data_IF_764926200503
#
_entry.id   IF_764926200503
#
_cell.length_a   1.000
_cell.length_b   1.000
_cell.length_c   1.000
_cell.angle_alpha   90.00
_cell.angle_beta   90.00
_cell.angle_gamma   90.00
#
_symmetry.space_group_name_H-M   'P 1'
#
loop_
_entity.id
_entity.type
_entity.pdbx_description
1 polymer ?
#
# COMPACT_ATOMS: atom_id res chain seq x y z
N UNK A 1 -15.92 -25.38 -9.46
CA UNK A 1 -15.28 -24.57 -8.57
C UNK A 1 -14.20 -23.80 -8.97
N UNK A 2 -13.93 -22.72 -9.15
CA UNK A 2 -12.17 -22.18 -9.76
C UNK A 2 -12.12 -21.63 -8.21
N UNK A 3 -11.21 -22.71 -7.48
CA UNK A 3 -10.81 -22.19 -6.63
C UNK A 3 -9.18 -21.30 -6.42
N UNK A 4 -8.79 -20.04 -6.34
CA UNK A 4 -8.22 -19.26 -6.25
C UNK A 4 -6.32 -19.55 -6.16
N UNK A 5 -5.84 -18.63 -7.00
CA UNK A 5 -4.35 -18.35 -7.55
C UNK A 5 -3.18 -18.85 -6.99
N UNK A 6 -3.28 -19.57 -5.47
CA UNK A 6 -2.22 -20.31 -4.78
C UNK A 6 -1.94 -21.31 -4.80
N UNK A 7 -0.51 -21.75 -5.07
CA UNK A 7 0.52 -23.06 -4.54
C UNK A 7 -0.58 -23.92 -3.62
N UNK A 8 -0.47 -22.94 -2.29
CA UNK A 8 -0.96 -23.80 -1.32
C UNK A 8 -2.17 -23.88 -1.03
N UNK A 9 -3.36 -23.40 -1.46
CA UNK A 9 -4.60 -23.71 -1.61
C UNK A 9 -4.98 -25.08 -2.58
N UNK A 10 -4.16 -25.47 -3.42
CA UNK A 10 -4.22 -26.63 -3.87
C UNK A 10 -3.68 -27.39 -3.22
N UNK A 11 -2.92 -27.65 -2.06
CA UNK A 11 -2.27 -28.47 -1.42
C UNK A 11 -2.95 -28.59 -0.34
N UNK A 12 -3.66 -27.71 0.53
CA UNK A 12 -4.45 -28.38 1.32
C UNK A 12 -5.96 -28.64 0.99
N UNK A 13 -6.84 -28.12 -0.76
CA UNK A 13 -7.70 -29.00 -1.17
C UNK A 13 -7.32 -29.86 -1.05
N UNK A 14 -6.28 -30.77 -1.78
CA UNK A 14 -5.62 -31.90 -2.13
C UNK A 14 -5.57 -33.14 -0.70
N UNK A 15 -4.96 -32.17 0.24
CA UNK A 15 -5.44 -32.74 2.16
C UNK A 15 -6.61 -32.85 2.22
N UNK A 16 -7.48 -32.28 2.00
CA UNK A 16 -8.83 -31.94 2.62
C UNK A 16 -9.70 -33.29 1.44
N UNK A 17 -9.36 -33.92 0.29
CA UNK A 17 -10.00 -34.69 -0.56
C UNK A 17 -9.44 -36.50 -0.11
N UNK A 18 -8.66 -36.17 0.20
CA UNK A 18 -7.69 -37.56 0.67
C UNK A 18 -8.11 -37.96 2.36
N UNK A 19 -8.13 -36.72 3.30
CA UNK A 19 -8.89 -37.30 4.32
C UNK A 19 -10.07 -37.39 4.45
N UNK A 20 -11.22 -36.74 3.40
CA UNK A 20 -12.63 -37.47 3.57
C UNK A 20 -12.70 -38.79 2.56
N UNK A 21 -11.50 -39.08 2.32
CA UNK A 21 -11.66 -40.39 1.32
C UNK A 21 -12.74 -39.86 0.12
N UNK A 22 -11.95 -39.15 -0.51
CA UNK A 22 -13.22 -39.53 -2.12
C UNK A 22 -12.23 -39.02 -2.74
N UNK A 23 -10.91 -38.31 -2.81
CA UNK A 23 -9.61 -38.04 -3.74
C UNK A 23 -8.40 -39.10 -3.35
N UNK A 24 -7.54 -38.94 -3.84
CA UNK A 24 -5.58 -39.29 -3.81
C UNK A 24 -5.04 -38.26 -4.09
N UNK A 25 -3.77 -37.84 -3.73
CA UNK A 25 -3.38 -36.82 -3.70
C UNK A 25 -2.29 -37.57 -4.45
N UNK A 26 -1.45 -36.78 -5.96
CA UNK A 26 -0.73 -37.25 -6.69
C UNK A 26 0.38 -35.79 -6.34
N UNK A 27 1.72 -36.65 -6.52
CA UNK A 27 2.75 -35.21 -6.23
C UNK A 27 3.04 -34.33 -7.73
N UNK A 28 3.16 -33.16 -7.91
CA UNK A 28 2.90 -32.77 -9.45
C UNK A 28 4.22 -32.77 -9.53
N UNK A 29 5.45 -33.25 -9.30
CA UNK A 29 6.50 -33.50 -9.76
C UNK A 29 6.56 -34.56 -10.94
N UNK A 30 5.54 -35.32 -10.36
CA UNK A 30 5.72 -36.69 -11.95
C UNK A 30 5.01 -36.00 -12.95
N UNK A 31 4.04 -34.82 -12.82
CA UNK A 31 3.65 -34.27 -13.84
C UNK A 31 4.10 -33.38 -15.02
N UNK A 32 5.27 -32.74 -14.17
CA UNK A 32 6.49 -32.34 -14.89
C UNK A 32 7.69 -33.35 -15.73
N UNK A 33 7.67 -34.38 -15.26
CA UNK A 33 8.59 -35.52 -15.99
C UNK A 33 7.69 -36.42 -17.04
N UNK A 34 6.45 -36.46 -17.35
CA UNK A 34 5.91 -36.74 -18.09
C UNK A 34 5.36 -38.06 -18.08
N UNK A 35 5.65 -38.78 -16.60
CA UNK A 35 5.59 -39.70 -16.36
C UNK A 35 3.67 -40.30 -15.96
N UNK A 36 3.48 -41.11 -16.72
CA UNK A 36 2.10 -41.58 -17.56
C UNK A 36 1.65 -42.70 -15.60
N UNK A 37 2.85 -43.41 -15.73
CA UNK A 37 2.48 -45.07 -14.85
C UNK A 37 1.86 -44.32 -13.41
N UNK A 38 1.96 -43.35 -12.67
CA UNK A 38 1.50 -43.10 -11.23
C UNK A 38 0.14 -42.18 -11.69
N UNK A 39 -0.18 -41.80 -12.44
CA UNK A 39 -1.59 -40.89 -12.84
C UNK A 39 -2.05 -41.85 -13.07
N UNK A 40 -2.52 -43.03 -14.04
CA UNK A 40 -2.99 -44.14 -14.46
C UNK A 40 -3.51 -44.78 -13.44
N UNK A 41 -2.19 -45.20 -12.72
CA UNK A 41 -2.37 -46.06 -11.67
C UNK A 41 -3.64 -45.05 -10.03
N UNK A 42 -3.16 -44.22 -9.88
CA UNK A 42 -4.19 -43.39 -9.23
C UNK A 42 -5.55 -43.16 -9.41
N UNK A 43 -5.94 -43.01 -11.09
CA UNK A 43 -7.25 -42.95 -12.17
C UNK A 43 -7.63 -44.43 -11.66
N UNK A 44 -6.72 -45.80 -12.15
CA UNK A 44 -7.76 -46.76 -11.65
C UNK A 44 -7.81 -47.26 -10.24
N UNK A 45 -7.33 -46.83 -9.46
CA UNK A 45 -7.51 -46.75 -8.17
C UNK A 45 -8.75 -45.96 -7.62
N UNK A 46 -8.70 -45.17 -8.05
CA UNK A 46 -10.33 -44.28 -8.01
C UNK A 46 -11.40 -44.91 -8.79
N UNK A 47 -11.20 -45.38 -9.71
CA UNK A 47 -12.51 -45.99 -10.50
C UNK A 47 -12.36 -47.40 -9.94
N UNK A 48 -11.77 -48.25 -9.30
CA UNK A 48 -11.86 -49.24 -9.28
C UNK A 48 -12.41 -49.76 -7.57
N UNK A 49 -12.36 -48.47 -6.51
CA UNK A 49 -12.98 -48.66 -5.20
C UNK A 49 -14.41 -47.86 -5.23
N UNK A 50 -15.52 -48.67 -4.97
CA UNK A 50 -16.94 -47.63 -5.18
C UNK A 50 -16.75 -46.66 -4.05
N UNK A 51 -15.91 -46.90 -2.98
CA UNK A 51 -16.13 -46.04 -1.40
C UNK A 51 -15.76 -44.60 -1.87
N UNK A 52 -15.31 -44.31 -3.00
CA UNK A 52 -14.78 -42.77 -3.14
C UNK A 52 -15.89 -42.20 -3.83
N UNK A 53 -16.97 -42.89 -4.57
CA UNK A 53 -18.18 -42.50 -4.97
C UNK A 53 -19.28 -42.20 -4.45
N UNK A 54 -19.37 -43.33 -2.86
CA UNK A 54 -19.96 -42.90 -2.38
C UNK A 54 -19.78 -41.80 -1.32
N UNK A 55 -18.60 -41.36 -0.45
CA UNK A 55 -18.09 -40.49 0.14
C UNK A 55 -17.99 -39.27 -0.43
N UNK A 56 -18.02 -39.13 -1.94
CA UNK A 56 -18.38 -37.93 -2.51
C UNK A 56 -19.43 -37.71 -2.54
N UNK A 57 -20.70 -38.65 -3.12
CA UNK A 57 -22.10 -38.45 -3.16
C UNK A 57 -22.77 -38.34 -1.18
N UNK A 58 -22.09 -38.60 -0.36
CA UNK A 58 -22.17 -38.10 1.01
C UNK A 58 -22.11 -36.93 1.32
N UNK A 59 -20.93 -36.63 0.67
CA UNK A 59 -20.77 -34.84 1.07
C UNK A 59 -21.43 -34.03 -0.12
N UNK A 60 -21.87 -34.37 -1.22
CA UNK A 60 -22.58 -33.66 -1.65
C UNK A 60 -24.30 -33.03 -1.48
N UNK A 61 -24.23 -34.63 -0.65
CA UNK A 61 -25.58 -34.61 -0.59
C UNK A 61 -25.62 -33.52 0.95
N UNK A 62 -24.52 -33.30 1.88
CA UNK A 62 -24.45 -32.60 2.83
C UNK A 62 -24.43 -31.15 2.49
N UNK A 63 -23.77 -30.93 1.19
CA UNK A 63 -23.81 -29.54 0.49
C UNK A 63 -24.66 -29.12 -0.10
N UNK A 64 -25.55 -30.09 -0.62
CA UNK A 64 -27.06 -29.64 -1.24
C UNK A 64 -27.94 -29.10 0.18
N UNK A 65 -27.89 -29.51 1.52
CA UNK A 65 -28.80 -29.34 2.71
C UNK A 65 -27.78 -28.35 3.35
N UNK A 66 -26.86 -27.44 2.83
CA UNK A 66 -26.47 -26.44 3.22
C UNK A 66 -27.05 -25.18 2.63
N UNK A 67 -27.89 -24.32 3.02
CA UNK A 67 -28.42 -23.33 2.24
C UNK A 67 -27.33 -22.60 0.79
N UNK A 68 -27.89 -22.14 -0.04
CA UNK A 68 -27.32 -21.62 -1.43
C UNK A 68 -26.64 -20.17 -0.45
N UNK A 69 -25.15 -20.62 -0.50
CA UNK A 69 -24.24 -19.78 -0.36
C UNK A 69 -24.59 -17.98 -0.78
N UNK A 70 -25.20 -18.08 -1.70
CA UNK A 70 -25.87 -16.60 -2.10
C UNK A 70 -27.25 -15.91 -1.01
N UNK A 71 -28.15 -17.34 -0.52
CA UNK A 71 -28.92 -17.10 0.19
C UNK A 71 -27.92 -16.70 1.63
N UNK A 72 -27.25 -17.42 2.18
CA UNK A 72 -26.06 -17.07 3.10
C UNK A 72 -25.73 -16.05 3.14
N UNK A 73 -25.46 -15.12 2.04
CA UNK A 73 -24.71 -14.19 2.07
C UNK A 73 -25.53 -12.98 1.71
N UNK A 74 -27.01 -13.06 1.51
CA UNK A 74 -28.17 -12.37 1.72
C UNK A 74 -28.09 -12.16 3.05
N UNK A 75 -28.44 -12.82 3.90
CA UNK A 75 -28.97 -13.62 5.35
C UNK A 75 -27.75 -12.61 6.12
N UNK A 76 -26.55 -12.52 5.63
CA UNK A 76 -25.43 -12.03 6.70
C UNK A 76 -25.88 -10.48 6.11
N UNK A 77 -25.91 -10.25 4.92
CA UNK A 77 -26.51 -8.78 4.32
C UNK A 77 -27.77 -7.84 5.41
N UNK A 78 -28.67 -8.71 4.96
CA UNK A 78 -29.49 -8.14 6.23
C UNK A 78 -29.93 -8.12 7.05
N UNK A 79 -28.82 -8.96 7.95
CA UNK A 79 -28.74 -9.08 9.49
C UNK A 79 -28.37 -7.57 9.47
N UNK A 80 -26.85 -7.09 8.74
CA UNK A 80 -26.46 -6.29 8.94
C UNK A 80 -27.13 -5.10 8.70
N UNK A 81 -27.97 -5.04 7.61
CA UNK A 81 -28.57 -3.72 7.85
C UNK A 81 -29.87 -3.91 8.97
N UNK A 82 -30.44 -4.64 9.08
CA UNK A 82 -31.55 -4.71 10.70
C UNK A 82 -30.57 -4.68 11.80
N UNK A 83 -29.43 -4.56 11.76
CA UNK A 83 -28.68 -4.47 13.21
C UNK A 83 -28.04 -3.35 13.37
N UNK A 84 -28.11 -2.74 12.23
CA UNK A 84 -27.39 -1.32 11.91
C UNK A 84 -25.46 -1.55 12.45
N UNK A 85 -25.19 -2.48 11.48
CA UNK A 85 -23.31 -2.54 10.90
C UNK A 85 -23.14 -2.49 12.73
N UNK A 86 -23.13 -3.27 13.83
CA UNK A 86 -23.01 -3.82 14.92
C UNK A 86 -21.15 -4.07 14.48
N UNK A 87 -20.54 -3.34 15.37
CA UNK A 87 -19.30 -3.41 15.77
C UNK A 87 -18.18 -4.21 14.87
N UNK A 88 -18.52 -5.53 14.31
CA UNK A 88 -18.15 -6.65 13.35
C UNK A 88 -17.95 -6.52 12.17
N UNK A 89 -18.86 -5.49 11.26
CA UNK A 89 -18.80 -5.05 9.68
C UNK A 89 -18.62 -3.70 9.99
N UNK A 90 -18.49 -2.54 10.67
CA UNK A 90 -17.59 -1.93 10.45
C UNK A 90 -15.79 -2.33 10.26
N UNK A 91 -15.46 -2.22 9.10
CA UNK A 91 -14.21 -3.14 8.74
C UNK A 91 -13.46 -2.12 9.92
N UNK A 92 -12.25 -2.14 10.19
CA UNK A 92 -11.16 -2.14 11.32
C UNK A 92 -10.76 -0.16 10.80
N UNK A 93 -11.03 0.29 9.72
CA UNK A 93 -11.44 1.29 8.71
C UNK A 93 -11.67 2.89 9.06
N UNK A 94 -12.39 2.34 10.40
CA UNK A 94 -13.28 3.72 11.10
C UNK A 94 -12.92 4.04 12.78
N UNK A 95 -11.58 3.04 13.03
CA UNK A 95 -10.68 3.19 14.18
C UNK A 95 -9.20 3.61 13.51
N UNK A 96 -8.55 4.51 12.30
CA UNK A 96 -7.41 4.50 12.61
C UNK A 96 -6.95 5.21 14.46
N UNK A 97 -5.73 4.58 14.57
CA UNK A 97 -5.59 5.35 15.78
C UNK A 97 -4.76 6.37 15.62
N UNK A 98 -4.60 7.80 16.41
CA UNK A 98 -4.66 8.90 16.17
C UNK A 98 -3.64 9.69 15.41
N UNK A 99 -2.14 8.32 15.29
CA UNK A 99 -1.32 8.39 14.56
C UNK A 99 -1.60 7.71 13.33
N UNK A 100 -2.32 7.16 13.06
CA UNK A 100 -2.41 6.58 11.52
C UNK A 100 -3.33 7.23 10.54
N UNK A 101 -3.99 8.26 11.19
CA UNK A 101 -4.51 9.44 10.27
C UNK A 101 -3.95 10.49 10.55
N UNK A 102 -2.78 10.90 10.91
CA UNK A 102 -2.38 11.66 10.62
C UNK A 102 -0.79 11.15 10.36
N UNK A 103 -1.08 11.41 8.66
CA UNK A 103 0.50 10.94 7.43
C UNK A 103 1.70 11.94 7.92
N UNK A 104 2.12 11.49 8.94
CA UNK A 104 2.83 12.50 9.52
C UNK A 104 4.11 13.16 8.49
N UNK A 105 4.53 11.79 7.53
CA UNK A 105 5.03 12.36 5.96
C UNK A 105 4.38 13.32 5.59
N UNK A 106 2.92 13.79 5.10
CA UNK A 106 2.31 14.64 4.72
C UNK A 106 2.49 15.85 5.85
N UNK A 107 2.79 15.91 6.35
CA UNK A 107 3.11 16.93 7.46
C UNK A 107 3.75 17.17 7.62
N UNK A 108 5.14 16.49 7.78
CA UNK A 108 6.64 17.29 7.45
C UNK A 108 7.03 17.07 6.56
N UNK A 109 6.84 16.91 4.92
CA UNK A 109 7.23 17.31 4.09
C UNK A 109 5.76 19.22 4.23
N UNK A 110 5.06 18.94 4.31
CA UNK A 110 4.63 20.12 4.43
C UNK A 110 5.10 21.53 5.02
N UNK A 111 5.83 21.20 6.55
CA UNK A 111 6.65 21.50 7.28
C UNK A 111 8.41 22.09 6.34
N UNK A 112 8.23 21.24 5.85
CA UNK A 112 9.71 21.17 5.24
C UNK A 112 9.83 22.38 3.79
N UNK A 113 8.86 22.20 3.09
CA UNK A 113 8.06 23.14 2.12
C UNK A 113 8.36 24.42 2.64
N UNK A 114 7.44 25.26 3.90
CA UNK A 114 7.42 25.66 4.42
C UNK A 114 8.76 26.96 5.13
N UNK A 115 9.26 25.94 5.62
CA UNK A 115 10.67 26.65 6.16
C UNK A 115 11.84 26.50 5.13
N UNK A 116 11.46 25.77 3.97
CA UNK A 116 12.59 26.02 2.96
C UNK A 116 11.84 27.40 2.20
N UNK A 117 10.60 27.71 2.11
CA UNK A 117 10.25 29.18 1.57
C UNK A 117 10.60 30.37 2.33
N UNK A 118 10.25 30.04 3.40
CA UNK A 118 10.90 31.38 4.74
C UNK A 118 12.53 31.46 4.70
N UNK A 119 12.78 30.34 4.40
CA UNK A 119 14.65 30.62 4.15
C UNK A 119 14.92 31.28 3.38
N UNK A 120 14.18 30.90 1.88
CA UNK A 120 14.77 31.37 0.68
C UNK A 120 14.04 32.87 0.70
N UNK A 121 13.20 33.10 1.69
CA UNK A 121 12.70 34.49 1.46
C UNK A 121 13.80 35.81 2.41
N UNK A 122 14.35 35.24 3.78
CA UNK A 122 14.90 35.37 4.95
C UNK A 122 16.45 35.57 4.01
N UNK A 123 17.00 34.84 3.03
CA UNK A 123 18.29 34.72 2.21
C UNK A 123 18.16 36.41 1.34
N UNK A 124 17.10 35.89 0.81
CA UNK A 124 17.07 37.15 -0.21
C UNK A 124 16.73 38.38 0.32
N UNK A 125 15.76 38.93 1.34
CA UNK A 125 15.73 39.65 1.90
C UNK A 125 17.21 40.24 2.74
N UNK A 126 18.44 39.37 3.09
CA UNK A 126 19.82 39.81 3.68
C UNK A 126 20.32 39.67 2.22
N UNK A 127 20.73 39.58 1.09
CA UNK A 127 21.24 39.25 0.22
C UNK A 127 20.89 40.60 -0.33
N UNK A 128 19.93 41.38 -0.60
CA UNK A 128 19.24 43.06 -0.77
C UNK A 128 19.34 43.69 0.16
N UNK A 129 19.35 43.86 1.33
CA UNK A 129 20.08 44.26 2.45
C UNK A 129 21.72 44.48 2.10
N UNK A 130 22.15 42.99 2.13
CA UNK A 130 23.71 43.41 1.84
C UNK A 130 24.67 44.11 0.90
N UNK A 131 23.70 44.06 -0.67
CA UNK A 131 23.73 44.93 -1.99
C UNK A 131 23.70 45.71 -1.22
N UNK A 132 22.36 46.54 -0.97
CA UNK A 132 22.20 47.81 -0.56
C UNK A 132 23.19 48.72 0.34
N UNK A 133 23.39 48.27 1.28
CA UNK A 133 24.56 48.59 2.52
C UNK A 133 26.33 48.66 1.59
N UNK A 134 26.31 47.67 0.82
CA UNK A 134 27.51 47.93 0.12
C UNK A 134 27.32 49.15 -1.25
N UNK A 135 26.48 49.19 -1.53
CA UNK A 135 26.16 50.40 -2.26
C UNK A 135 26.22 51.77 -1.83
N UNK A 136 25.98 51.98 -0.36
CA UNK A 136 25.91 52.76 0.23
C UNK A 136 27.42 53.11 0.97
N UNK A 137 27.91 51.91 0.90
CA UNK A 137 29.44 52.19 1.27
C UNK A 137 30.10 52.97 -0.05
N UNK A 138 30.05 52.73 -1.13
CA UNK A 138 30.56 52.79 -1.90
C UNK A 138 30.02 54.54 -2.70
N UNK A 139 28.97 54.76 -2.24
CA UNK A 139 28.43 56.20 -2.92
C UNK A 139 29.26 57.32 -1.84
N UNK A 140 28.83 56.79 -0.31
CA UNK A 140 29.86 57.62 1.04
C UNK A 140 31.20 57.97 0.24
N UNK A 141 31.92 56.86 -0.58
CA UNK A 141 33.64 56.71 -0.57
C UNK A 141 33.47 58.01 -1.68
N UNK A 142 32.53 57.75 -3.03
CA UNK A 142 32.83 58.67 -3.84
C UNK A 142 32.31 60.02 -3.34
N UNK A 143 31.72 60.53 -2.74
CA UNK A 143 31.31 61.27 -2.10
C UNK A 143 32.11 62.49 -1.41
N UNK A 144 32.68 61.57 -0.61
CA UNK A 144 33.96 61.89 0.00
C UNK A 144 35.28 62.49 -0.59
N UNK A 145 35.45 61.38 -2.16
CA UNK A 145 36.75 62.02 -2.47
C UNK A 145 36.30 63.06 -3.69
N UNK A 146 35.05 63.45 -3.91
CA UNK A 146 34.73 64.63 -4.82
C UNK A 146 34.69 66.13 -3.62
N UNK A 147 34.33 65.94 -2.81
CA UNK A 147 34.86 67.01 -1.61
C UNK A 147 36.29 67.18 -1.47
N UNK A 148 36.50 66.14 -1.52
CA UNK A 148 38.43 66.40 -1.40
C UNK A 148 38.83 66.75 -2.69
N UNK A 149 38.77 66.63 -3.45
CA UNK A 149 39.36 67.41 -5.06
C UNK A 149 39.04 68.62 -5.22
N UNK A 150 37.40 69.06 -4.66
CA UNK A 150 36.83 70.06 -5.16
C UNK A 150 37.71 70.97 -4.04
N UNK A 151 38.32 70.61 -2.45
CA UNK A 151 38.85 71.65 -2.05
C UNK A 151 39.91 71.95 -2.15
N UNK A 152 40.87 71.17 -3.00
CA UNK A 152 42.36 71.16 -2.98
C UNK A 152 41.96 72.26 -4.56
N UNK A 153 41.31 71.91 -5.57
CA UNK A 153 40.92 73.12 -6.63
C UNK A 153 40.76 74.11 -5.97
N UNK A 154 39.92 74.75 -5.17
CA UNK A 154 40.08 76.25 -4.44
C UNK A 154 41.18 76.56 -3.76
N UNK A 155 42.03 75.62 -2.97
CA UNK A 155 43.25 76.07 -2.69
C UNK A 155 43.99 76.25 -3.56
N UNK A 156 43.93 75.87 -5.03
CA UNK A 156 45.04 76.86 -6.23
C UNK A 156 44.45 77.98 -7.09
N UNK A 157 43.48 78.11 -6.34
CA UNK A 157 42.98 79.66 -7.54
C UNK A 157 42.57 80.75 -6.08
N UNK A 158 43.50 80.52 -5.06
CA UNK A 158 43.54 81.98 -4.23
C UNK A 158 45.24 81.82 -4.09
#
# INVERSE_FOLDING_TARGET
MVCGHSAVDRENAGKTAVYHGFGVSVDPHFLTTGIKDPIEKAIKRVLQKPSFMMNAKKLQKRMQWTRHPAEKAADIVEKVMLTGAEDYLQTHYHRPSWWQHSLLDIYGLLALLLALFVMALILVAWSTYRMLRSALRLSTRLASRNNAVQANSNKQQS
#
